data_IF_389955705520
#
_entry.id   IF_389955705520
#
_cell.length_a   1.000
_cell.length_b   1.000
_cell.length_c   1.000
_cell.angle_alpha   90.00
_cell.angle_beta   90.00
_cell.angle_gamma   90.00
#
_symmetry.space_group_name_H-M   'P 1'
#
loop_
_entity.id
_entity.type
_entity.pdbx_description
1 polymer ?
#
# COMPACT_ATOMS: atom_id res chain seq x y z
N UNK A 1 11.49 0.88 15.39
CA UNK A 1 10.92 1.66 14.53
C UNK A 1 9.97 0.53 12.94
N UNK A 2 10.68 -0.47 12.54
CA UNK A 2 10.64 -1.37 11.83
C UNK A 2 9.03 -1.90 12.42
N UNK A 3 8.61 -2.21 13.48
CA UNK A 3 7.39 -2.41 14.10
C UNK A 3 6.23 -1.01 13.46
N UNK A 4 6.65 -0.28 13.32
CA UNK A 4 5.55 0.89 13.27
C UNK A 4 5.48 0.81 11.43
N UNK A 5 6.18 0.26 10.98
CA UNK A 5 6.29 0.42 9.36
C UNK A 5 5.42 -0.73 9.01
N UNK A 6 5.97 -1.96 9.66
CA UNK A 6 5.12 -3.20 9.49
C UNK A 6 3.48 -3.04 9.87
N UNK A 7 3.26 -2.24 11.10
CA UNK A 7 1.96 -1.56 11.18
C UNK A 7 1.18 -0.32 10.15
N UNK A 8 1.49 -0.15 9.25
CA UNK A 8 1.54 0.25 8.27
C UNK A 8 0.89 -0.77 7.26
N UNK A 9 1.93 -1.56 7.01
CA UNK A 9 1.64 -2.87 5.61
C UNK A 9 0.64 -3.43 6.13
N UNK A 10 -0.04 -3.52 7.32
CA UNK A 10 -1.37 -4.17 7.18
C UNK A 10 -2.44 -3.86 8.20
N UNK A 11 -3.21 -2.36 7.64
CA UNK A 11 -4.24 -1.97 8.50
C UNK A 11 -5.06 -2.62 8.24
N UNK A 12 -5.52 -3.65 7.46
CA UNK A 12 -6.98 -3.82 7.66
C UNK A 12 -6.67 -5.90 8.52
N UNK A 13 -5.82 -6.37 8.69
CA UNK A 13 -5.90 -7.13 9.53
C UNK A 13 -5.90 -6.58 11.13
N UNK A 14 -5.80 -5.44 11.80
CA UNK A 14 -5.99 -4.63 12.96
C UNK A 14 -7.33 -4.02 12.70
N UNK A 15 -8.17 -3.84 11.63
CA UNK A 15 -9.77 -3.47 11.54
C UNK A 15 -10.58 -4.80 11.90
N UNK A 16 -9.82 -6.11 11.16
CA UNK A 16 -10.39 -7.36 11.63
C UNK A 16 -10.22 -7.70 12.85
N UNK A 17 -8.91 -7.79 13.83
CA UNK A 17 -8.82 -7.50 15.35
C UNK A 17 -9.64 -6.85 16.09
N UNK A 18 -10.14 -5.73 15.92
CA UNK A 18 -11.15 -4.46 16.34
C UNK A 18 -12.29 -5.18 15.72
N UNK A 19 -12.54 -5.60 15.12
CA UNK A 19 -13.81 -5.95 14.80
C UNK A 19 -14.34 -7.52 15.88
N UNK A 20 -13.31 -8.70 15.62
CA UNK A 20 -13.59 -9.37 16.58
C UNK A 20 -13.31 -9.21 17.68
N UNK A 21 -12.65 -8.10 18.63
CA UNK A 21 -12.91 -7.68 19.77
C UNK A 21 -14.25 -6.80 19.96
N UNK A 22 -14.34 -6.31 19.54
CA UNK A 22 -16.02 -5.92 19.59
C UNK A 22 -17.58 -6.58 19.70
N UNK A 23 -16.96 -7.82 18.88
CA UNK A 23 -18.07 -8.88 18.66
C UNK A 23 -17.85 -9.24 19.85
N UNK A 24 -17.22 -9.69 20.57
CA UNK A 24 -16.34 -10.62 21.77
C UNK A 24 -17.63 -9.90 23.42
N UNK A 25 -16.78 -8.33 22.82
CA UNK A 25 -17.49 -7.37 23.89
C UNK A 25 -19.06 -7.27 23.79
N UNK A 26 -20.11 -7.52 22.69
CA UNK A 26 -21.28 -7.73 22.18
C UNK A 26 -21.70 -8.97 22.67
N UNK A 27 -20.93 -10.01 22.89
CA UNK A 27 -21.40 -11.51 23.22
C UNK A 27 -21.45 -11.40 24.72
N UNK A 28 -20.48 -10.43 25.47
CA UNK A 28 -20.58 -10.52 26.78
C UNK A 28 -20.98 -9.49 27.40
N UNK A 29 -21.97 -8.67 26.58
CA UNK A 29 -22.89 -7.48 26.97
C UNK A 29 -24.16 -7.94 27.98
N UNK A 30 -24.28 -7.65 29.46
CA UNK A 30 -25.39 -7.85 29.87
C UNK A 30 -26.31 -7.05 29.63
N UNK A 31 -26.74 -5.89 29.02
CA UNK A 31 -27.92 -4.99 28.81
C UNK A 31 -27.86 -4.47 27.37
N UNK A 32 -29.16 -4.55 26.75
CA UNK A 32 -29.21 -4.28 25.47
C UNK A 32 -28.94 -2.98 25.24
N UNK A 33 -28.48 -1.92 25.99
CA UNK A 33 -27.95 -0.67 25.85
C UNK A 33 -26.53 -0.88 25.39
N UNK A 34 -25.69 -1.60 25.71
CA UNK A 34 -24.81 -1.91 25.66
C UNK A 34 -23.86 -3.13 24.04
N UNK A 35 -25.10 -3.83 24.03
CA UNK A 35 -25.45 -4.36 22.73
C UNK A 35 -25.74 -4.17 21.05
N UNK A 36 -26.82 -2.80 21.46
CA UNK A 36 -26.26 -1.52 20.45
C UNK A 36 -25.40 -0.72 20.01
N UNK A 37 -25.27 -0.33 21.32
CA UNK A 37 -23.63 0.56 20.85
C UNK A 37 -22.20 -0.50 20.39
N UNK A 38 -22.33 -1.71 21.00
CA UNK A 38 -21.09 -2.26 20.16
C UNK A 38 -21.96 -3.20 18.92
N UNK A 39 -23.04 -3.01 18.70
CA UNK A 39 -23.53 -3.41 17.30
C UNK A 39 -23.40 -1.89 15.85
N UNK A 40 -23.32 -0.46 16.45
CA UNK A 40 -22.67 0.44 16.04
C UNK A 40 -21.47 0.37 15.61
N UNK A 41 -20.56 0.21 16.54
CA UNK A 41 -19.22 0.05 16.28
C UNK A 41 -18.89 -0.88 15.17
N UNK A 42 -19.50 -1.92 15.31
CA UNK A 42 -19.28 -3.41 14.32
C UNK A 42 -19.31 -2.68 12.99
N UNK A 43 -20.48 -2.00 12.84
CA UNK A 43 -21.38 -1.55 11.43
C UNK A 43 -19.92 -0.60 10.70
N UNK A 44 -20.17 0.65 11.57
CA UNK A 44 -18.90 1.33 11.42
C UNK A 44 -17.38 1.07 10.86
N UNK A 45 -16.98 0.19 11.71
CA UNK A 45 -15.38 -0.73 11.36
C UNK A 45 -15.59 -1.91 10.38
N UNK A 46 -17.07 -2.38 9.88
CA UNK A 46 -17.04 -3.30 8.93
C UNK A 46 -17.09 -2.32 7.75
N UNK A 47 -17.76 -1.11 8.05
CA UNK A 47 -18.19 0.03 6.42
C UNK A 47 -16.45 0.55 6.14
N UNK A 48 -15.88 0.31 7.04
CA UNK A 48 -14.57 1.17 7.23
C UNK A 48 -13.56 -0.01 6.33
N UNK A 49 -13.67 -1.50 7.26
CA UNK A 49 -12.82 -2.46 6.22
C UNK A 49 -13.33 -2.43 4.19
N UNK A 50 -14.54 -2.51 4.05
CA UNK A 50 -15.38 -2.87 3.07
C UNK A 50 -14.53 -1.27 2.18
N UNK A 51 -14.85 -0.22 2.68
CA UNK A 51 -14.39 0.65 1.43
C UNK A 51 -12.67 0.26 1.81
N UNK A 52 -11.74 0.15 2.40
CA UNK A 52 -10.10 -0.09 2.15
C UNK A 52 -10.06 -1.60 1.46
N UNK A 53 -10.60 -2.52 1.54
CA UNK A 53 -10.67 -3.71 0.52
C UNK A 53 -11.06 -3.39 -1.17
N UNK A 54 -12.22 -2.58 -1.06
CA UNK A 54 -12.45 -1.60 -2.16
C UNK A 54 -11.62 -1.08 -3.40
N UNK A 55 -11.06 -0.20 -2.24
CA UNK A 55 -9.25 0.72 -2.79
C UNK A 55 -8.24 -0.54 -2.88
N UNK A 56 -7.80 -1.26 -1.90
CA UNK A 56 -6.69 -2.34 -2.04
C UNK A 56 -6.63 -3.04 -3.30
N UNK A 57 -7.58 -3.01 -4.01
CA UNK A 57 -8.10 -3.91 -5.41
C UNK A 57 -8.11 -3.01 -6.50
N UNK A 58 -8.22 -1.67 -6.59
CA UNK A 58 -8.70 -0.84 -7.61
C UNK A 58 -7.11 -0.65 -8.82
N UNK A 59 -7.55 -1.25 -9.92
CA UNK A 59 -6.77 -1.16 -11.02
C UNK A 59 -6.54 0.54 -11.31
N UNK A 60 -7.23 1.02 -11.02
CA UNK A 60 -6.99 2.77 -11.03
C UNK A 60 -6.03 2.73 -10.25
N UNK A 61 -5.45 2.40 -9.03
CA UNK A 61 -4.51 3.11 -8.38
C UNK A 61 -2.94 2.51 -8.74
N UNK A 62 -3.06 0.69 -9.50
CA UNK A 62 -2.07 0.14 -9.96
C UNK A 62 -1.42 1.27 -11.30
N UNK A 63 -2.56 1.65 -12.07
CA UNK A 63 -2.21 2.27 -13.34
C UNK A 63 -1.57 3.59 -13.17
N UNK A 64 -2.33 4.47 -11.85
CA UNK A 64 -1.48 5.67 -11.66
C UNK A 64 -0.12 5.93 -10.62
N UNK A 65 0.16 4.68 -10.32
CA UNK A 65 1.67 4.13 -10.08
C UNK A 65 2.36 4.15 -11.28
N UNK A 66 1.70 2.93 -11.98
CA UNK A 66 2.75 2.52 -13.42
C UNK A 66 2.68 4.06 -14.12
N UNK A 67 1.92 4.87 -13.86
CA UNK A 67 2.06 6.47 -14.72
C UNK A 67 3.56 7.12 -14.25
N UNK A 68 3.17 6.85 -12.74
CA UNK A 68 4.35 7.79 -11.94
C UNK A 68 5.65 7.29 -12.02
N UNK A 69 5.58 6.07 -12.36
CA UNK A 69 7.22 5.16 -12.48
C UNK A 69 7.85 5.23 -14.18
N UNK A 70 6.65 5.58 -14.59
CA UNK A 70 6.93 5.45 -16.60
C UNK A 70 8.00 6.37 -16.79
N UNK A 71 8.51 7.50 -16.54
CA UNK A 71 8.98 8.20 -17.00
C UNK A 71 10.47 7.87 -16.81
N UNK A 72 11.28 7.52 -15.16
CA UNK A 72 12.34 6.90 -14.70
C UNK A 72 12.49 5.30 -15.34
N UNK A 73 11.68 4.78 -15.91
CA UNK A 73 11.69 3.39 -16.70
C UNK A 73 12.28 3.46 -18.21
N UNK A 74 11.71 4.95 -18.87
CA UNK A 74 12.26 4.88 -19.97
C UNK A 74 13.68 6.45 -19.68
N UNK A 75 14.07 6.71 -18.70
CA UNK A 75 15.11 7.53 -18.56
C UNK A 75 16.24 6.16 -18.35
N UNK A 76 15.82 5.11 -17.59
CA UNK A 76 16.65 3.78 -17.40
C UNK A 76 16.82 3.31 -18.66
N UNK A 77 16.05 3.50 -19.55
CA UNK A 77 16.33 1.96 -20.97
C UNK A 77 16.88 2.80 -21.88
N UNK A 78 16.75 4.46 -21.77
CA UNK A 78 17.30 5.25 -22.43
C UNK A 78 18.84 4.98 -22.11
N UNK A 79 19.06 5.47 -20.59
CA UNK A 79 20.62 5.37 -20.38
C UNK A 79 21.03 4.00 -20.60
N UNK A 80 20.63 2.48 -20.43
CA UNK A 80 21.09 1.56 -20.46
C UNK A 80 21.83 0.66 -21.77
N UNK A 81 20.42 0.90 -22.78
CA UNK A 81 20.01 0.39 -24.14
C UNK A 81 20.77 1.44 -25.26
N UNK A 82 20.54 2.67 -24.74
CA UNK A 82 20.77 3.80 -26.01
C UNK A 82 22.61 4.36 -25.61
N UNK A 83 22.77 4.42 -23.75
CA UNK A 83 24.36 5.31 -23.84
C UNK A 83 24.94 4.03 -23.62
N UNK A 84 24.28 2.54 -22.77
CA UNK A 84 25.52 2.26 -22.13
C UNK A 84 26.14 0.89 -23.32
N UNK A 85 25.16 0.53 -24.01
CA UNK A 85 25.21 -1.02 -24.95
C UNK A 85 25.27 -0.31 -26.19
N UNK A 86 24.43 0.55 -26.68
CA UNK A 86 24.75 1.27 -28.31
C UNK A 86 26.19 2.04 -28.15
N UNK A 87 26.15 2.90 -27.16
CA UNK A 87 27.11 3.66 -27.36
C UNK A 87 26.66 5.33 -28.50
N UNK A 88 25.49 5.51 -28.34
CA UNK A 88 25.16 6.02 -29.29
C UNK A 88 24.69 7.75 -28.83
N UNK A 89 25.01 7.87 -27.57
CA UNK A 89 24.68 9.03 -26.77
C UNK A 89 25.30 9.24 -25.36
N UNK A 90 25.26 10.34 -25.00
CA UNK A 90 24.82 10.45 -23.26
C UNK A 90 24.00 11.05 -22.56
N UNK A 91 23.34 11.08 -21.49
CA UNK A 91 22.22 11.44 -20.74
C UNK A 91 23.10 12.02 -19.42
N UNK A 92 22.75 13.28 -19.18
CA UNK A 92 22.77 13.95 -18.09
C UNK A 92 22.54 12.60 -16.45
N UNK A 93 22.97 12.77 -15.64
CA UNK A 93 22.98 12.09 -14.94
C UNK A 93 21.35 12.86 -14.03
N UNK A 94 20.62 12.55 -13.18
CA UNK A 94 19.49 12.96 -12.77
C UNK A 94 20.35 13.57 -11.04
N UNK A 95 19.83 15.01 -11.18
CA UNK A 95 20.27 15.34 -9.65
C UNK A 95 19.73 14.83 -8.56
N UNK A 96 20.24 14.69 -7.51
CA UNK A 96 19.84 14.52 -6.50
C UNK A 96 19.03 14.24 -5.96
N UNK A 97 17.79 14.64 -5.98
CA UNK A 97 16.40 15.16 -5.43
C UNK A 97 15.86 14.17 -6.42
N UNK A 98 15.69 13.72 -7.96
CA UNK A 98 15.04 13.24 -8.74
C UNK A 98 15.81 11.96 -8.61
N UNK A 99 17.20 11.56 -8.07
CA UNK A 99 17.46 10.08 -7.96
C UNK A 99 16.89 9.25 -6.58
N UNK A 100 16.60 10.47 -5.67
CA UNK A 100 15.80 10.28 -4.64
C UNK A 100 14.02 9.16 -4.74
N UNK A 101 13.71 10.34 -5.56
CA UNK A 101 12.21 9.78 -6.12
C UNK A 101 12.21 8.93 -6.86
N UNK A 102 13.42 8.32 -7.64
CA UNK A 102 13.51 7.26 -8.53
C UNK A 102 13.96 6.06 -7.72
N UNK A 103 14.77 6.33 -6.49
CA UNK A 103 14.98 5.14 -5.48
C UNK A 103 13.77 4.63 -4.69
N UNK A 104 13.12 5.95 -4.60
CA UNK A 104 11.98 5.81 -3.74
C UNK A 104 10.75 4.68 -4.40
N UNK A 105 10.92 5.45 -5.97
CA UNK A 105 9.09 4.13 -6.84
C UNK A 105 9.84 2.96 -7.23
N UNK A 106 11.34 2.93 -7.24
CA UNK A 106 11.71 1.46 -7.08
C UNK A 106 11.73 0.54 -5.67
N UNK A 107 12.10 0.91 -4.56
CA UNK A 107 11.51 0.70 -3.46
C UNK A 107 10.36 0.60 -2.81
N UNK A 108 9.13 0.99 -3.26
CA UNK A 108 7.82 0.64 -3.38
C UNK A 108 7.61 -0.45 -3.92
N UNK A 109 8.16 -0.17 -5.99
CA UNK A 109 7.50 -1.39 -6.22
C UNK A 109 8.05 -2.71 -5.97
N UNK A 110 8.93 -2.88 -5.67
CA UNK A 110 9.45 -4.30 -5.11
C UNK A 110 9.01 -4.37 -3.51
N UNK A 111 8.76 -3.42 -2.69
CA UNK A 111 8.28 -3.93 -1.19
C UNK A 111 6.75 -4.25 -1.60
N UNK A 112 6.03 -3.72 -2.78
CA UNK A 112 4.99 -4.20 -2.87
C UNK A 112 4.72 -5.78 -3.36
N UNK A 113 5.50 -5.83 -4.20
CA UNK A 113 5.82 -7.46 -5.18
C UNK A 113 6.05 -8.07 -3.46
N UNK A 114 7.27 -7.92 -2.59
CA UNK A 114 7.49 -8.56 -1.69
C UNK A 114 6.10 -8.69 -0.32
N UNK A 115 5.15 -7.98 -0.27
CA UNK A 115 4.21 -7.79 0.34
C UNK A 115 2.90 -8.48 -0.24
N UNK A 116 2.95 -8.47 -1.15
CA UNK A 116 1.88 -9.09 -2.35
C UNK A 116 1.89 -10.75 -2.06
N UNK A 117 3.12 -11.15 -2.27
CA UNK A 117 3.53 -12.98 -2.43
C UNK A 117 3.76 -13.24 -0.64
N UNK A 118 3.97 -12.63 0.49
CA UNK A 118 3.60 -12.36 1.93
C UNK A 118 2.21 -12.76 2.00
N UNK A 119 1.33 -12.30 1.06
CA UNK A 119 -0.46 -12.73 1.27
C UNK A 119 -0.56 -13.62 0.69
N UNK A 120 0.03 -13.88 -0.21
CA UNK A 120 -0.54 -15.71 -1.01
C UNK A 120 -0.13 -16.82 0.11
#
# INVERSE_FOLDING_TARGET
MLGALLGLINPLSRIAEKIADVKVEQARAATDHERIRAEERVKTLEARRAVMVAESGSRLNGLMRAGFALPFVIYNAKLVLWDKVLGWGTTDGLSAELFQVEMACIGFYFLYEVAARIRR
#
